data_IF_552643346482
#
_entry.id   IF_552643346482
#
_cell.length_a   1.000
_cell.length_b   1.000
_cell.length_c   1.000
_cell.angle_alpha   90.00
_cell.angle_beta   90.00
_cell.angle_gamma   90.00
#
_symmetry.space_group_name_H-M   'P 1'
#
loop_
_entity.id
_entity.type
_entity.pdbx_description
1 polymer ?
#
# COMPACT_ATOMS: atom_id res chain seq x y z
N UNK A 1 4.61 -11.57 0.86
CA UNK A 1 5.59 -12.25 1.12
C UNK A 1 5.91 -12.07 2.58
N UNK A 2 6.27 -13.06 3.68
CA UNK A 2 6.45 -12.71 5.03
C UNK A 2 7.91 -13.51 5.02
N UNK A 3 8.49 -12.97 6.17
CA UNK A 3 9.79 -13.25 6.66
C UNK A 3 9.61 -13.41 8.55
N UNK A 4 10.04 -14.50 9.05
CA UNK A 4 10.26 -14.93 10.50
C UNK A 4 11.77 -14.85 10.60
N UNK A 5 11.89 -14.02 12.08
CA UNK A 5 13.22 -14.86 12.85
C UNK A 5 12.70 -15.93 13.32
N UNK A 6 14.13 -16.47 14.11
CA UNK A 6 13.79 -17.54 14.91
C UNK A 6 12.45 -16.94 16.41
N UNK A 7 11.59 -17.07 15.42
CA UNK A 7 10.66 -16.91 16.99
C UNK A 7 9.61 -15.77 17.53
N UNK A 8 10.87 -14.75 16.99
CA UNK A 8 10.77 -13.49 17.82
C UNK A 8 9.91 -12.63 16.67
N UNK A 9 10.23 -12.18 15.69
CA UNK A 9 9.78 -11.16 14.93
C UNK A 9 9.36 -11.65 13.39
N UNK A 10 8.03 -10.85 12.62
CA UNK A 10 7.79 -11.07 11.22
C UNK A 10 7.76 -9.47 10.45
N UNK A 11 8.17 -10.03 9.35
CA UNK A 11 8.00 -8.85 8.32
C UNK A 11 7.63 -9.35 7.40
N UNK A 12 5.96 -8.59 6.74
CA UNK A 12 5.29 -9.06 5.76
C UNK A 12 5.76 -7.45 4.70
N UNK A 13 6.04 -7.99 2.90
CA UNK A 13 6.06 -7.36 2.27
C UNK A 13 5.01 -7.62 0.92
N UNK A 14 3.85 -6.83 0.83
CA UNK A 14 3.37 -6.65 -0.04
C UNK A 14 3.30 -5.77 -1.34
N UNK A 15 2.65 -6.09 -2.79
CA UNK A 15 2.34 -4.97 -3.38
C UNK A 15 1.02 -4.81 -3.06
N UNK A 16 0.85 -3.71 -2.85
CA UNK A 16 -0.63 -3.14 -2.68
C UNK A 16 -1.71 -3.94 -3.80
N UNK A 17 -2.31 -4.87 -3.21
CA UNK A 17 -3.27 -5.36 -3.30
C UNK A 17 -4.32 -4.36 -4.03
N UNK A 18 -5.22 -5.20 -4.91
CA UNK A 18 -5.94 -4.72 -6.02
C UNK A 18 -6.99 -3.73 -5.39
N UNK A 19 -7.24 -3.92 -3.95
CA UNK A 19 -7.81 -2.82 -3.69
C UNK A 19 -6.96 -1.16 -3.03
N UNK A 20 -5.84 -1.38 -3.06
CA UNK A 20 -4.84 -0.32 -2.98
C UNK A 20 -4.30 0.81 -4.42
N UNK A 21 -4.60 -0.47 -5.44
CA UNK A 21 -4.16 -0.09 -6.49
C UNK A 21 -5.32 0.83 -7.33
N UNK A 22 -6.46 0.28 -7.07
CA UNK A 22 -7.92 1.06 -8.12
C UNK A 22 -8.23 2.63 -7.34
N UNK A 23 -8.04 2.54 -5.67
CA UNK A 23 -8.25 4.27 -5.41
C UNK A 23 -7.06 5.00 -6.43
N UNK A 24 -5.78 4.72 -6.31
CA UNK A 24 -4.89 5.25 -6.84
C UNK A 24 -5.31 5.54 -8.40
N UNK A 25 -4.99 4.29 -8.95
CA UNK A 25 -5.68 4.78 -10.31
C UNK A 25 -6.35 5.79 -10.50
N UNK A 26 -7.73 5.76 -10.22
CA UNK A 26 -8.75 6.47 -10.36
C UNK A 26 -8.73 7.77 -9.53
N UNK A 27 -7.69 8.24 -9.14
CA UNK A 27 -7.35 9.12 -8.48
C UNK A 27 -6.36 10.10 -10.01
N UNK A 28 -5.72 9.34 -10.28
CA UNK A 28 -5.10 9.64 -11.55
C UNK A 28 -5.81 9.59 -12.57
N UNK A 29 -6.48 8.85 -12.94
CA UNK A 29 -7.27 8.81 -13.79
C UNK A 29 -8.22 10.27 -13.98
N UNK A 30 -8.81 10.39 -12.84
CA UNK A 30 -10.02 11.47 -13.19
C UNK A 30 -9.04 13.03 -12.61
N UNK A 31 -7.88 12.87 -12.77
CA UNK A 31 -7.39 13.89 -11.97
C UNK A 31 -7.92 14.51 -10.65
N UNK A 32 -8.34 13.46 -9.53
CA UNK A 32 -8.87 14.11 -8.46
C UNK A 32 -7.51 14.69 -7.32
N UNK A 33 -7.85 16.07 -6.86
CA UNK A 33 -7.02 16.66 -6.41
C UNK A 33 -7.08 16.53 -5.04
N UNK A 34 -6.02 15.50 -4.60
CA UNK A 34 -6.13 15.40 -2.92
C UNK A 34 -4.97 16.02 -2.50
N UNK A 35 -4.22 16.91 -1.30
CA UNK A 35 -2.95 16.47 -1.21
C UNK A 35 -2.18 15.71 -0.75
N UNK A 36 -1.25 15.37 -0.85
CA UNK A 36 -0.18 14.49 -0.44
C UNK A 36 0.18 14.61 1.11
N UNK A 37 0.00 13.63 2.05
CA UNK A 37 0.18 13.91 3.12
C UNK A 37 -0.45 12.94 4.19
N UNK A 38 0.22 12.77 5.39
CA UNK A 38 -0.21 11.99 6.30
C UNK A 38 -0.47 10.12 5.78
N UNK A 39 -1.70 9.69 5.34
CA UNK A 39 -1.67 8.38 4.39
C UNK A 39 -2.09 8.63 3.44
N UNK A 40 -2.12 9.82 2.76
CA UNK A 40 -2.50 10.39 1.19
C UNK A 40 -0.77 10.36 0.20
N UNK A 41 -0.94 9.59 -0.21
CA UNK A 41 0.60 9.06 -1.17
C UNK A 41 0.47 10.36 -2.03
N UNK A 42 1.84 10.39 -2.87
CA UNK A 42 1.97 11.41 -4.24
C UNK A 42 1.17 10.62 -5.25
N UNK A 43 1.86 11.22 -6.51
CA UNK A 43 1.03 11.39 -7.90
C UNK A 43 1.38 9.89 -8.41
N UNK A 44 0.87 8.59 -8.81
CA UNK A 44 0.59 7.67 -9.19
C UNK A 44 1.92 7.70 -10.09
N UNK A 45 3.01 7.02 -10.55
CA UNK A 45 3.95 6.76 -11.20
C UNK A 45 2.97 5.88 -12.72
N UNK A 46 2.78 6.75 -13.12
CA UNK A 46 2.05 6.29 -14.56
C UNK A 46 2.21 6.91 -15.65
N UNK A 47 2.06 6.41 -17.15
CA UNK A 47 1.97 7.87 -18.24
C UNK A 47 1.86 6.69 -19.56
N UNK A 48 0.99 6.75 -20.11
CA UNK A 48 -0.33 7.82 -20.46
C UNK A 48 -1.11 7.63 -19.26
N UNK A 49 -2.18 8.71 -18.90
CA UNK A 49 -3.30 8.39 -18.35
C UNK A 49 -4.44 8.63 -19.14
N UNK A 50 -5.37 8.43 -19.12
CA UNK A 50 -6.89 8.39 -19.77
C UNK A 50 -7.47 9.27 -19.61
N UNK A 51 -8.20 10.43 -20.40
CA UNK A 51 -8.68 11.52 -20.21
C UNK A 51 -9.61 11.45 -19.27
N UNK A 52 -10.03 12.03 -18.08
CA UNK A 52 -11.05 12.35 -17.16
C UNK A 52 -12.43 12.20 -17.51
N UNK A 53 -12.99 11.55 -16.92
CA UNK A 53 -14.83 11.23 -17.07
C UNK A 53 -15.39 12.76 -17.00
N UNK A 54 -15.17 13.32 -16.12
CA UNK A 54 -15.99 14.72 -15.73
C UNK A 54 -14.93 15.72 -15.72
N UNK A 55 -15.49 16.83 -16.36
CA UNK A 55 -15.04 17.95 -16.33
C UNK A 55 -14.15 18.72 -15.44
N UNK A 56 -14.87 18.50 -13.85
CA UNK A 56 -14.12 18.67 -12.89
C UNK A 56 -14.48 17.44 -12.02
N UNK A 57 -12.66 17.14 -10.97
CA UNK A 57 -13.26 16.35 -10.25
C UNK A 57 -13.12 16.56 -8.85
N UNK A 58 -13.24 18.08 -8.49
CA UNK A 58 -13.07 18.44 -7.28
C UNK A 58 -14.49 17.43 -5.93
N UNK A 59 -15.49 17.02 -7.06
CA UNK A 59 -16.82 16.74 -5.83
C UNK A 59 -16.30 15.09 -5.45
N UNK A 60 -15.45 14.18 -6.46
CA UNK A 60 -14.56 13.36 -6.12
C UNK A 60 -13.93 13.05 -4.93
N UNK A 61 -13.26 13.98 -4.24
CA UNK A 61 -11.86 14.22 -3.63
C UNK A 61 -12.09 13.89 -1.75
N UNK A 62 -13.98 13.97 -1.71
CA UNK A 62 -13.85 13.73 0.01
C UNK A 62 -13.99 11.87 0.00
N UNK A 63 -15.05 12.04 -1.19
CA UNK A 63 -14.89 10.61 -1.60
C UNK A 63 -14.16 9.50 -1.51
N UNK A 64 -13.17 9.88 -2.67
CA UNK A 64 -12.24 9.43 -2.86
C UNK A 64 -11.00 8.93 -1.72
N UNK A 65 -10.88 10.27 -1.11
CA UNK A 65 -10.44 10.20 0.77
C UNK A 65 -10.59 9.53 1.57
N UNK A 66 -12.06 9.25 1.69
CA UNK A 66 -13.07 8.27 2.85
C UNK A 66 -12.72 6.89 1.93
N UNK A 67 -13.00 6.76 0.61
CA UNK A 67 -12.57 4.70 0.27
C UNK A 67 -10.99 4.93 0.33
N UNK A 68 -10.07 5.33 0.45
CA UNK A 68 -8.77 5.21 0.10
C UNK A 68 -8.62 4.92 1.59
N UNK A 69 -8.69 6.00 2.82
CA UNK A 69 -9.13 5.14 4.47
C UNK A 69 -9.66 4.13 4.41
N UNK A 70 -11.15 3.70 3.81
CA UNK A 70 -11.46 2.18 3.92
C UNK A 70 -10.78 0.99 3.74
N UNK A 71 -9.85 1.72 2.51
CA UNK A 71 -8.85 0.43 1.85
C UNK A 71 -8.00 0.33 2.79
N UNK A 72 -7.18 1.17 3.29
CA UNK A 72 -6.19 1.01 4.81
C UNK A 72 -6.60 0.70 5.93
N UNK A 73 -7.76 0.54 5.89
CA UNK A 73 -8.42 -0.30 7.29
C UNK A 73 -8.61 -1.51 7.07
N UNK A 74 -8.39 -1.80 5.36
CA UNK A 74 -8.35 -3.84 5.34
C UNK A 74 -7.28 -4.35 5.71
N UNK A 75 -7.27 -5.30 7.04
CA UNK A 75 -6.44 -6.03 7.29
C UNK A 75 -6.76 -7.76 6.52
N UNK A 76 -5.82 -8.43 6.14
CA UNK A 76 -6.08 -9.76 6.23
C UNK A 76 -7.29 -10.12 6.35
N UNK A 77 -8.25 -11.07 5.90
CA UNK A 77 -9.46 -11.53 6.35
C UNK A 77 -9.47 -12.51 7.19
N UNK A 78 -9.55 -12.50 8.43
CA UNK A 78 -9.36 -13.75 9.24
C UNK A 78 -10.69 -13.91 9.68
N UNK A 79 -12.37 -13.58 9.24
CA UNK A 79 -13.49 -14.08 9.34
C UNK A 79 -14.51 -13.18 8.09
N UNK A 80 -15.94 -13.50 8.55
CA UNK A 80 -16.52 -13.09 7.78
C UNK A 80 -17.10 -11.61 7.12
N UNK A 81 -16.84 -11.15 8.21
CA UNK A 81 -16.93 -9.73 8.72
C UNK A 81 -15.87 -8.64 7.78
N UNK A 82 -14.42 -9.58 8.06
CA UNK A 82 -13.56 -8.96 7.05
C UNK A 82 -13.77 -9.30 5.87
N UNK A 83 -14.27 -10.53 5.29
CA UNK A 83 -14.51 -11.11 3.87
C UNK A 83 -15.35 -10.03 3.61
N UNK A 84 -17.03 -9.73 3.94
CA UNK A 84 -17.52 -8.60 3.40
C UNK A 84 -17.29 -7.18 2.95
N UNK A 85 -16.18 -6.63 4.26
CA UNK A 85 -15.65 -5.86 3.71
C UNK A 85 -15.13 -5.46 2.59
N UNK A 86 -14.11 -6.64 2.27
CA UNK A 86 -13.51 -6.39 1.20
C UNK A 86 -14.16 -6.41 -0.11
N UNK A 87 -15.33 -7.71 0.03
CA UNK A 87 -16.25 -7.30 -0.85
C UNK A 87 -17.15 -6.37 -1.55
N UNK A 88 -17.43 -5.30 -0.39
CA UNK A 88 -17.99 -4.05 -0.54
C UNK A 88 -17.10 -3.56 -1.17
N UNK A 89 -15.81 -3.32 -0.71
CA UNK A 89 -14.99 -1.61 -1.53
C UNK A 89 -14.50 -2.49 -3.25
N UNK A 90 -15.08 -3.50 -3.46
CA UNK A 90 -14.83 -4.14 -4.68
C UNK A 90 -15.66 -3.79 -5.91
N UNK A 91 -15.83 -5.23 -6.75
CA UNK A 91 -16.90 -4.87 -7.91
C UNK A 91 -17.72 -5.90 -7.53
N UNK A 92 -18.99 -6.36 -8.44
CA UNK A 92 -19.28 -5.46 -9.46
C UNK A 92 -19.75 -3.99 -8.96
N UNK A 93 -20.46 -3.85 -7.92
CA UNK A 93 -20.97 -2.60 -7.73
C UNK A 93 -20.38 -1.53 -6.41
N UNK A 94 -19.53 -1.73 -5.96
CA UNK A 94 -18.89 -1.32 -5.18
C UNK A 94 -19.58 -0.51 -4.04
N UNK A 95 -20.69 -1.56 -3.77
CA UNK A 95 -21.44 -1.35 -2.14
C UNK A 95 -21.06 -0.12 -1.25
N UNK A 96 -19.66 -0.77 -0.55
CA UNK A 96 -18.70 0.60 0.20
C UNK A 96 -18.59 1.97 0.06
N UNK A 97 -19.52 2.21 -1.19
CA UNK A 97 -19.31 3.60 -2.00
C UNK A 97 -20.55 4.28 -2.00
N UNK A 98 -21.42 3.89 -1.01
CA UNK A 98 -23.15 4.56 -1.07
C UNK A 98 -22.89 5.38 -0.93
N UNK A 99 -21.97 5.98 -0.03
CA UNK A 99 -22.10 7.23 0.30
C UNK A 99 -21.69 8.39 -0.32
N UNK A 100 -21.34 8.14 -1.11
CA UNK A 100 -20.64 8.98 -2.16
C UNK A 100 -20.94 8.63 -3.53
N UNK A 101 -22.33 8.45 -3.97
CA UNK A 101 -22.75 8.08 -5.38
C UNK A 101 -22.05 8.31 -6.80
N UNK A 102 -21.82 9.49 -6.58
CA UNK A 102 -21.02 10.50 -7.91
C UNK A 102 -19.67 9.16 -8.63
N UNK A 103 -18.53 9.13 -7.12
CA UNK A 103 -17.94 8.42 -6.94
C UNK A 103 -17.78 6.66 -7.48
N UNK A 104 -18.79 6.66 -6.63
CA UNK A 104 -19.28 5.05 -7.30
C UNK A 104 -19.20 5.10 -8.72
N UNK A 105 -20.43 6.02 -9.40
CA UNK A 105 -20.28 6.09 -10.87
C UNK A 105 -19.17 6.39 -11.58
N UNK A 106 -18.22 7.10 -11.20
CA UNK A 106 -17.31 6.55 -12.19
C UNK A 106 -16.26 5.83 -11.59
N UNK A 107 -16.49 5.24 -9.89
CA UNK A 107 -15.19 3.70 -10.09
C UNK A 107 -15.80 2.70 -10.83
N UNK A 108 -17.44 2.31 -10.95
CA UNK A 108 -17.96 1.44 -12.01
C UNK A 108 -17.53 1.72 -13.14
N UNK A 109 -18.15 2.92 -13.83
CA UNK A 109 -17.39 2.99 -15.09
C UNK A 109 -16.08 2.48 -15.64
N UNK A 110 -15.17 3.06 -14.59
CA UNK A 110 -13.29 2.89 -14.81
C UNK A 110 -12.58 1.71 -14.73
N UNK A 111 -13.89 0.54 -13.99
CA UNK A 111 -13.39 -0.63 -12.79
C UNK A 111 -12.67 -1.13 -14.35
N UNK A 112 -12.72 -1.28 -15.41
CA UNK A 112 -12.20 -2.15 -16.08
C UNK A 112 -10.78 -1.30 -16.72
N UNK A 113 -10.72 -0.54 -16.34
CA UNK A 113 -9.25 0.11 -17.10
C UNK A 113 -8.54 -0.37 -15.86
N UNK A 114 -8.81 -0.01 -14.96
CA UNK A 114 -8.11 0.16 -13.56
C UNK A 114 -7.89 -1.25 -13.28
N UNK A 115 -8.73 -1.90 -13.01
CA UNK A 115 -8.32 -3.54 -13.24
C UNK A 115 -7.27 -4.10 -13.93
N UNK A 116 -7.76 -3.40 -15.19
CA UNK A 116 -6.08 -3.90 -16.73
C UNK A 116 -5.05 -3.27 -16.38
N UNK A 117 -5.11 -2.19 -15.97
CA UNK A 117 -3.98 -1.84 -15.55
C UNK A 117 -3.25 -2.29 -14.48
N UNK A 118 -3.96 -2.65 -13.35
CA UNK A 118 -3.40 -3.01 -12.26
C UNK A 118 -2.84 -4.88 -12.49
N UNK A 119 -3.71 -5.40 -13.26
CA UNK A 119 -3.21 -6.75 -13.94
C UNK A 119 -1.56 -6.83 -14.61
N UNK A 120 -1.96 -5.75 -15.54
CA UNK A 120 -0.72 -5.45 -16.44
C UNK A 120 1.02 -4.94 -15.41
N UNK A 121 0.43 -4.28 -14.27
CA UNK A 121 1.40 -4.06 -13.63
C UNK A 121 2.03 -4.93 -12.56
N UNK A 122 1.03 -6.42 -11.99
CA UNK A 122 0.52 -6.92 -11.41
C UNK A 122 1.31 -8.82 -12.90
N UNK A 123 2.45 -8.45 -12.82
CA UNK A 123 2.52 -9.60 -14.09
C UNK A 123 2.22 -11.18 -13.42
N UNK A 124 2.02 -12.23 -13.44
CA UNK A 124 1.55 -13.13 -12.99
C UNK A 124 2.84 -14.32 -13.09
N UNK A 125 3.71 -13.96 -11.93
CA UNK A 125 5.18 -14.27 -11.82
C UNK A 125 6.35 -13.24 -10.96
N UNK A 126 6.71 -14.23 -10.57
CA UNK A 126 7.76 -13.23 -9.31
C UNK A 126 8.97 -12.09 -9.68
N UNK A 127 8.09 -11.01 -9.21
CA UNK A 127 9.22 -9.93 -9.25
C UNK A 127 10.27 -9.62 -9.81
N UNK A 128 10.05 -8.98 -10.61
CA UNK A 128 10.75 -8.13 -11.63
C UNK A 128 12.11 -7.90 -11.33
N UNK A 129 12.02 -7.62 -9.98
CA UNK A 129 12.82 -7.10 -9.13
C UNK A 129 13.79 -8.49 -8.06
N UNK A 130 14.61 -8.93 -8.07
CA UNK A 130 15.21 -9.90 -7.48
C UNK A 130 14.80 -9.40 -5.49
N UNK A 131 14.32 -10.30 -4.88
CA UNK A 131 13.85 -9.67 -3.67
C UNK A 131 14.80 -9.09 -2.94
N UNK A 132 14.63 -7.84 -2.16
CA UNK A 132 15.77 -7.94 -1.32
C UNK A 132 15.43 -8.69 0.38
N UNK A 133 14.65 -10.14 0.05
CA UNK A 133 14.25 -10.97 1.46
C UNK A 133 15.63 -11.29 2.08
N UNK A 134 16.87 -11.86 1.08
CA UNK A 134 17.55 -12.49 1.68
C UNK A 134 18.72 -11.42 2.35
N UNK A 135 18.76 -10.32 2.25
CA UNK A 135 19.11 -9.17 2.64
C UNK A 135 18.43 -8.78 3.85
N UNK A 136 16.91 -8.51 4.25
CA UNK A 136 16.16 -7.89 5.22
C UNK A 136 16.39 -9.21 6.52
N UNK A 137 16.44 -10.39 6.50
CA UNK A 137 16.72 -11.22 7.48
C UNK A 137 18.32 -11.19 8.25
N UNK A 138 19.19 -10.69 7.11
CA UNK A 138 20.48 -10.71 7.52
C UNK A 138 20.79 -9.61 8.21
N UNK A 139 19.85 -8.28 8.03
CA UNK A 139 19.63 -7.00 8.04
C UNK A 139 19.63 -7.19 9.43
N UNK A 140 18.44 -7.89 9.93
CA UNK A 140 17.98 -7.84 11.41
C UNK A 140 19.04 -8.73 12.36
N UNK A 141 19.51 -9.80 12.04
CA UNK A 141 20.55 -10.22 12.95
C UNK A 141 21.59 -9.37 12.58
N UNK A 142 22.24 -8.81 11.61
CA UNK A 142 23.00 -7.46 11.81
C UNK A 142 23.03 -6.09 13.06
N UNK A 143 21.58 -5.92 13.19
CA UNK A 143 20.90 -5.03 14.19
C UNK A 143 20.89 -5.54 15.69
N UNK A 144 20.54 -6.91 15.46
CA UNK A 144 20.67 -7.78 17.04
C UNK A 144 22.51 -7.95 17.15
N UNK A 145 22.77 -8.27 16.33
CA UNK A 145 24.81 -8.24 16.64
C UNK A 145 25.03 -6.93 17.20
N UNK A 146 24.47 -5.56 16.76
CA UNK A 146 25.32 -4.31 17.09
C UNK A 146 24.52 -4.48 18.02
N UNK A 147 23.42 -4.53 18.80
CA UNK A 147 22.66 -4.90 19.96
C UNK A 147 23.06 -5.61 20.94
N UNK A 148 23.96 -6.39 20.62
CA UNK A 148 24.31 -7.89 21.54
C UNK A 148 23.24 -8.41 22.22
N UNK A 149 21.90 -9.06 21.93
CA UNK A 149 20.70 -9.18 22.06
C UNK A 149 19.90 -9.29 21.12
N UNK A 150 19.28 -10.36 21.10
CA UNK A 150 18.02 -10.90 20.19
C UNK A 150 16.80 -9.92 20.17
N UNK A 151 16.31 -9.35 19.21
CA UNK A 151 15.27 -8.26 18.91
C UNK A 151 14.46 -8.76 19.69
N UNK A 152 13.18 -7.74 20.16
CA UNK A 152 12.23 -7.53 21.44
C UNK A 152 11.29 -8.08 20.18
N UNK A 153 10.16 -8.89 20.61
CA UNK A 153 8.92 -9.55 19.34
C UNK A 153 8.25 -8.14 18.57
N UNK A 154 8.48 -8.28 17.55
CA UNK A 154 7.66 -7.25 16.51
C UNK A 154 7.28 -7.70 15.24
N UNK A 155 6.17 -6.80 15.18
CA UNK A 155 5.31 -7.19 13.51
C UNK A 155 5.75 -6.32 12.64
N UNK A 156 5.71 -6.27 11.65
CA UNK A 156 5.64 -5.14 10.68
C UNK A 156 5.22 -5.84 9.16
N UNK A 157 4.34 -4.79 8.85
CA UNK A 157 3.96 -4.75 7.10
C UNK A 157 3.91 -3.62 6.10
N UNK A 158 4.56 -4.11 4.91
CA UNK A 158 5.05 -2.84 3.84
C UNK A 158 4.35 -3.05 2.94
N UNK A 159 3.48 -2.24 2.54
CA UNK A 159 2.22 -2.47 1.36
C UNK A 159 3.05 -1.17 0.58
N UNK A 160 3.36 -1.76 -0.36
CA UNK A 160 4.54 -1.30 -1.90
C UNK A 160 3.42 -0.30 -2.73
N UNK A 161 3.62 0.84 -3.13
CA UNK A 161 2.96 1.80 -3.93
C UNK A 161 3.42 2.00 -5.09
N UNK A 162 3.02 2.03 -5.89
CA UNK A 162 3.64 2.74 -7.40
C UNK A 162 3.88 4.43 -7.48
N UNK A 163 4.22 4.78 -6.77
CA UNK A 163 4.07 6.55 -6.58
C UNK A 163 5.25 7.03 -6.87
N UNK A 164 5.40 8.21 -7.61
CA UNK A 164 6.65 9.22 -7.64
C UNK A 164 7.66 9.63 -6.91
N UNK A 165 7.09 10.02 -5.65
CA UNK A 165 7.72 10.28 -4.37
C UNK A 165 8.36 9.81 -3.39
N UNK A 166 9.48 9.91 -2.72
CA UNK A 166 9.96 8.62 -1.87
C UNK A 166 9.61 8.64 -0.58
N UNK A 167 8.23 9.34 -0.02
CA UNK A 167 7.72 9.52 1.47
C UNK A 167 7.06 8.17 1.89
N UNK A 168 7.71 7.39 2.79
CA UNK A 168 6.98 6.56 3.49
C UNK A 168 6.30 6.78 4.51
N UNK A 169 5.40 6.98 4.44
CA UNK A 169 3.86 6.66 5.80
C UNK A 169 3.25 6.04 6.00
N UNK A 170 3.35 6.05 7.87
CA UNK A 170 2.92 5.00 8.68
C UNK A 170 0.93 4.79 8.47
N UNK A 171 0.78 3.80 8.30
CA UNK A 171 -0.97 3.89 8.38
C UNK A 171 -1.24 3.61 10.25
N UNK A 172 0.40 2.87 11.06
CA UNK A 172 -0.86 2.60 11.92
C UNK A 172 1.16 2.26 12.52
N UNK A 173 0.73 2.11 14.04
CA UNK A 173 2.32 1.46 14.44
C UNK A 173 3.08 0.14 14.19
N UNK A 174 2.25 -0.46 13.20
CA UNK A 174 2.97 -1.63 12.60
C UNK A 174 3.00 -1.78 11.14
N UNK A 175 2.19 -1.12 10.59
CA UNK A 175 2.31 -0.53 9.41
C UNK A 175 2.18 -0.02 7.90
N UNK A 176 2.79 0.17 7.18
CA UNK A 176 3.32 1.29 6.44
C UNK A 176 3.24 1.39 4.80
N UNK A 177 2.90 2.55 4.35
CA UNK A 177 3.18 2.83 2.71
C UNK A 177 4.42 2.72 2.16
N UNK A 178 4.97 2.19 1.63
CA UNK A 178 5.85 2.24 0.94
C UNK A 178 6.27 2.54 -0.49
N UNK A 179 6.49 3.84 -1.19
CA UNK A 179 7.25 4.02 -2.53
C UNK A 179 7.79 2.80 -3.45
N UNK A 180 7.48 1.89 -4.21
CA UNK A 180 8.04 1.00 -4.68
C UNK A 180 9.68 1.38 -4.86
N UNK A 181 9.91 2.30 -5.46
CA UNK A 181 11.01 3.20 -6.26
C UNK A 181 11.98 3.54 -4.93
N UNK A 182 11.60 3.95 -4.04
CA UNK A 182 12.30 3.96 -2.37
C UNK A 182 12.41 2.38 -1.88
N UNK A 183 11.83 1.65 -1.49
CA UNK A 183 11.88 0.10 -1.82
C UNK A 183 13.32 -0.38 -2.49
N UNK A 184 13.20 -0.80 -3.94
CA UNK A 184 13.96 -0.83 -5.00
C UNK A 184 15.38 0.17 -4.56
N UNK A 185 15.43 0.89 -3.83
CA UNK A 185 16.61 1.97 -4.21
C UNK A 185 17.80 1.60 -2.45
N UNK A 186 18.90 1.77 -2.64
CA UNK A 186 19.94 1.44 -1.56
C UNK A 186 19.32 2.16 -0.28
N UNK A 187 18.13 3.42 -0.49
CA UNK A 187 18.28 4.02 0.78
C UNK A 187 17.09 3.33 1.31
N UNK A 188 16.38 2.56 1.15
CA UNK A 188 15.52 1.59 1.80
C UNK A 188 16.05 1.09 3.05
N UNK A 189 17.30 0.34 3.07
CA UNK A 189 18.31 0.12 4.44
C UNK A 189 18.48 1.04 5.60
N UNK A 190 18.88 2.55 4.50
CA UNK A 190 19.38 3.73 5.62
C UNK A 190 17.83 3.84 6.27
N UNK A 191 16.79 4.20 5.68
CA UNK A 191 15.27 4.31 6.36
C UNK A 191 15.06 3.23 7.18
N UNK A 192 15.06 1.99 6.85
CA UNK A 192 14.29 0.72 7.48
C UNK A 192 15.18 0.96 8.97
N UNK A 193 16.47 1.01 8.78
CA UNK A 193 16.81 0.93 10.18
C UNK A 193 16.91 1.24 11.26
N UNK A 194 16.77 2.45 11.27
CA UNK A 194 16.22 3.22 12.65
C UNK A 194 14.78 2.46 13.47
N UNK A 195 13.92 2.17 12.41
CA UNK A 195 12.58 1.58 12.28
C UNK A 195 12.95 0.08 13.13
N UNK A 196 13.63 -0.59 12.67
CA UNK A 196 13.85 -1.79 13.06
C UNK A 196 14.34 -1.62 14.41
N UNK A 197 15.35 -0.92 14.52
CA UNK A 197 16.40 -0.74 16.06
C UNK A 197 15.82 -0.26 17.36
N UNK A 198 14.19 0.78 16.41
CA UNK A 198 13.14 1.19 17.92
C UNK A 198 12.24 -0.36 18.31
N UNK A 199 12.50 -0.99 17.49
CA UNK A 199 11.16 -1.98 17.70
C UNK A 199 11.66 -3.13 18.11
N UNK A 200 13.03 -3.50 18.17
CA UNK A 200 13.98 -4.46 18.35
C UNK A 200 14.85 -4.04 20.04
N UNK A 201 14.77 -2.81 20.29
CA UNK A 201 15.26 -2.45 21.61
C UNK A 201 13.87 -2.69 22.44
N UNK A 202 12.96 -2.52 22.18
CA UNK A 202 11.41 -2.71 23.07
C UNK A 202 10.71 -1.54 23.70
N UNK A 203 10.57 -0.33 22.74
CA UNK A 203 10.05 0.63 22.96
C UNK A 203 8.12 0.19 22.64
#
# INVERSE_FOLDING_TARGET
MRMRGSDSWSIGIGSGGQHHNWPLWIRAAEGIDVPAGGVVPGPLDIAPLPAPTLPSAAPLAEGWLGWWRAVLGLSRPTGPDEIARFVELGPPDFAGLAAWPLLREVVVRRFAEADDWHRTRSPAGPLVHPPHTPHLSLFVREIERSLGRRSAPFELEFILLPVRDDKVRPIDGKRFLVPERLYDSPAWFDWLRPVITRLAAGA
#
